data_IF_893514557696
#
_entry.id   IF_893514557696
#
_cell.length_a   1.000
_cell.length_b   1.000
_cell.length_c   1.000
_cell.angle_alpha   90.00
_cell.angle_beta   90.00
_cell.angle_gamma   90.00
#
_symmetry.space_group_name_H-M   'P 1'
#
loop_
_entity.id
_entity.type
_entity.pdbx_description
1 polymer ?
#
# COMPACT_ATOMS: atom_id res chain seq x y z
N UNK A 1 7.84 -9.77 -8.32
CA UNK A 1 8.52 -10.19 -6.69
C UNK A 1 7.10 -10.24 -6.12
N UNK A 2 6.22 -9.75 -5.71
CA UNK A 2 5.01 -9.56 -5.28
C UNK A 2 3.85 -10.44 -6.22
N UNK A 3 3.55 -10.46 -7.37
CA UNK A 3 3.17 -10.94 -8.46
C UNK A 3 3.28 -12.33 -8.34
N UNK A 4 4.42 -12.73 -8.22
CA UNK A 4 5.09 -14.53 -8.23
C UNK A 4 4.74 -14.87 -7.22
N UNK A 5 4.65 -14.47 -5.98
CA UNK A 5 4.45 -14.72 -4.61
C UNK A 5 2.78 -15.21 -4.41
N UNK A 6 2.21 -14.29 -5.16
CA UNK A 6 0.56 -14.16 -5.15
C UNK A 6 0.11 -15.41 -6.32
N UNK A 7 0.68 -15.58 -7.43
CA UNK A 7 0.23 -16.60 -8.55
C UNK A 7 0.51 -17.90 -7.57
N UNK A 8 2.06 -17.78 -6.49
CA UNK A 8 2.48 -19.39 -5.88
C UNK A 8 0.96 -19.57 -5.01
N UNK A 9 0.71 -18.32 -4.26
CA UNK A 9 -0.86 -18.79 -3.33
C UNK A 9 -1.35 -19.33 -3.92
N UNK A 10 -1.90 -18.47 -5.25
CA UNK A 10 -3.13 -18.29 -6.15
C UNK A 10 -3.41 -20.22 -6.54
N UNK A 11 -2.42 -20.42 -7.14
CA UNK A 11 -1.90 -21.82 -7.52
C UNK A 11 -2.06 -23.17 -6.48
N UNK A 12 -0.98 -23.17 -5.46
CA UNK A 12 -1.43 -23.62 -4.00
C UNK A 12 -2.95 -23.50 -3.81
N UNK A 13 -4.01 -22.80 -4.50
CA UNK A 13 -5.24 -23.03 -3.13
C UNK A 13 -5.42 -22.12 -2.18
N UNK A 14 -4.02 -21.48 -1.71
CA UNK A 14 -3.93 -20.56 -0.12
C UNK A 14 -4.96 -19.36 -0.23
N UNK A 15 -5.23 -19.21 -1.55
CA UNK A 15 -6.03 -17.61 -1.35
C UNK A 15 -7.59 -17.80 -0.83
N UNK A 16 -8.01 -19.77 -1.36
CA UNK A 16 -9.33 -19.65 -0.87
C UNK A 16 -9.15 -19.63 0.69
N UNK A 17 -8.43 -19.62 1.37
CA UNK A 17 -8.75 -19.53 2.89
C UNK A 17 -8.89 -17.90 3.61
N UNK A 18 -8.96 -17.13 2.03
CA UNK A 18 -9.08 -15.77 2.57
C UNK A 18 -10.36 -15.08 1.91
N UNK A 19 -10.91 -16.28 1.05
CA UNK A 19 -12.03 -15.82 0.40
C UNK A 19 -13.32 -15.53 1.75
N UNK A 20 -14.14 -14.43 1.35
CA UNK A 20 -15.17 -13.95 1.96
C UNK A 20 -16.02 -13.42 1.19
N UNK A 21 -17.82 -13.20 1.27
CA UNK A 21 -18.40 -12.42 0.50
C UNK A 21 -19.05 -13.54 -0.85
N UNK A 22 -19.15 -14.60 -0.90
CA UNK A 22 -19.37 -15.45 -1.91
C UNK A 22 -17.96 -15.51 -2.62
N UNK A 23 -16.91 -15.95 -2.04
CA UNK A 23 -15.61 -16.18 -3.04
C UNK A 23 -15.05 -15.15 -3.33
N UNK A 24 -15.32 -13.89 -2.38
CA UNK A 24 -14.20 -12.44 -3.09
C UNK A 24 -12.99 -12.56 -2.14
N UNK A 25 -12.41 -11.63 -2.46
CA UNK A 25 -10.94 -11.51 -1.75
C UNK A 25 -11.13 -10.09 -0.93
N UNK A 26 -11.54 -9.38 0.17
CA UNK A 26 -11.47 -8.07 1.33
C UNK A 26 -9.85 -7.50 1.03
N UNK A 27 -9.83 -6.70 0.43
CA UNK A 27 -8.40 -5.71 0.26
C UNK A 27 -8.82 -4.69 0.64
N UNK A 28 -8.56 -4.19 1.95
CA UNK A 28 -8.21 -3.07 2.02
C UNK A 28 -6.90 -2.04 2.00
N UNK A 29 -7.05 -0.69 1.39
CA UNK A 29 -6.32 -0.06 1.18
C UNK A 29 -5.84 0.76 1.91
N UNK A 30 -4.56 1.31 2.39
CA UNK A 30 -3.85 1.95 3.54
C UNK A 30 -2.81 3.08 3.06
N UNK A 31 -3.15 4.17 3.07
CA UNK A 31 -1.63 4.91 2.75
C UNK A 31 -1.23 5.44 4.15
N UNK A 32 0.56 5.06 3.38
CA UNK A 32 1.43 5.44 5.17
C UNK A 32 2.45 6.81 4.30
N UNK A 33 2.99 7.42 4.82
CA UNK A 33 3.85 8.27 4.44
C UNK A 33 5.16 7.71 4.88
N UNK A 34 6.09 6.90 3.26
CA UNK A 34 7.24 6.30 3.79
C UNK A 34 8.64 6.95 3.57
N UNK A 35 8.41 8.12 3.20
CA UNK A 35 9.66 9.07 3.53
C UNK A 35 9.38 9.97 3.90
N UNK A 36 10.09 11.18 4.42
CA UNK A 36 9.72 12.32 4.44
C UNK A 36 11.41 12.86 4.81
N UNK A 37 11.65 14.43 4.04
CA UNK A 37 12.42 15.84 4.40
C UNK A 37 12.16 16.62 4.35
N UNK A 38 13.10 17.57 5.39
CA UNK A 38 13.50 19.14 4.90
C UNK A 38 14.40 19.38 3.24
N UNK A 39 14.89 18.47 3.54
CA UNK A 39 16.33 18.90 2.30
C UNK A 39 16.46 18.21 1.12
N UNK A 40 15.54 16.50 1.18
CA UNK A 40 15.74 15.46 0.20
C UNK A 40 14.66 15.73 -0.75
N UNK A 41 14.35 15.75 -1.97
CA UNK A 41 13.54 15.81 -2.78
C UNK A 41 13.72 15.61 -4.05
N UNK A 42 12.35 15.17 -4.90
CA UNK A 42 12.13 14.93 -5.83
C UNK A 42 10.54 15.25 -6.65
N UNK A 43 10.75 15.19 -8.41
CA UNK A 43 10.14 15.68 -8.98
C UNK A 43 8.33 15.31 -8.47
N UNK A 44 8.68 13.54 -8.16
CA UNK A 44 7.26 13.10 -7.51
C UNK A 44 6.90 12.99 -5.91
N UNK A 45 7.71 13.87 -5.54
CA UNK A 45 7.36 13.82 -3.72
C UNK A 45 6.18 14.81 -3.70
N UNK A 46 5.42 14.11 -3.26
CA UNK A 46 4.49 15.51 -2.17
C UNK A 46 5.09 16.63 -1.41
N UNK A 47 4.31 17.80 -1.36
CA UNK A 47 4.97 18.52 -0.15
C UNK A 47 3.98 19.29 0.93
N UNK A 48 3.98 19.66 1.66
CA UNK A 48 3.59 20.25 2.65
C UNK A 48 3.99 21.39 3.28
N UNK A 49 3.32 22.73 3.16
CA UNK A 49 4.25 24.00 3.75
C UNK A 49 3.52 24.04 5.26
N UNK A 50 4.55 23.78 6.15
CA UNK A 50 4.05 24.61 7.46
C UNK A 50 3.65 25.82 8.09
N UNK A 51 3.01 26.51 8.86
CA UNK A 51 2.67 27.71 9.51
C UNK A 51 4.06 28.30 9.94
N UNK A 52 4.86 27.85 10.27
CA UNK A 52 6.46 28.74 10.10
C UNK A 52 7.17 28.71 9.12
N UNK A 53 6.33 28.44 7.87
CA UNK A 53 7.01 28.44 6.22
C UNK A 53 8.12 27.70 6.04
N UNK A 54 8.27 26.64 7.23
CA UNK A 54 8.99 25.55 6.44
C UNK A 54 8.39 24.52 5.62
N UNK A 55 9.18 23.74 4.51
CA UNK A 55 8.46 22.98 3.57
C UNK A 55 8.78 21.31 4.43
N UNK A 56 8.19 21.15 3.96
CA UNK A 56 8.62 19.20 3.81
C UNK A 56 8.16 18.58 2.76
N UNK A 57 9.12 17.91 2.27
CA UNK A 57 8.76 16.83 1.28
C UNK A 57 8.47 15.35 1.47
N UNK A 58 7.39 14.69 1.04
CA UNK A 58 7.54 13.27 1.73
C UNK A 58 6.91 12.70 0.47
N UNK A 59 6.57 11.25 0.59
CA UNK A 59 6.47 10.26 -0.31
C UNK A 59 5.31 9.41 0.39
N UNK A 60 4.39 8.90 0.02
CA UNK A 60 3.01 8.23 1.10
C UNK A 60 3.30 6.92 -0.26
N UNK A 61 3.05 5.48 -0.01
CA UNK A 61 2.62 5.00 -0.47
C UNK A 61 1.27 4.02 0.11
N UNK A 62 0.60 3.49 -1.12
CA UNK A 62 -0.83 2.80 -0.68
C UNK A 62 -0.25 1.38 -0.49
N UNK A 63 -0.77 0.45 0.52
CA UNK A 63 -0.16 -0.73 0.79
C UNK A 63 -2.00 -1.68 0.66
N UNK A 64 -1.72 -1.91 -0.39
CA UNK A 64 -3.15 -2.94 -0.25
C UNK A 64 -2.39 -4.26 0.13
N UNK A 65 -3.59 -5.12 0.86
CA UNK A 65 -3.61 -6.09 1.82
C UNK A 65 -4.47 -7.15 1.88
N UNK A 66 -4.60 -8.45 1.75
CA UNK A 66 -5.40 -9.39 1.71
C UNK A 66 -5.32 -9.77 2.96
N UNK A 67 -6.94 -9.70 3.83
CA UNK A 67 -7.68 -9.70 4.53
C UNK A 67 -8.57 -10.88 4.71
N UNK A 68 -8.58 -11.81 6.02
CA UNK A 68 -10.14 -12.42 6.30
C UNK A 68 -10.30 -12.07 7.74
N UNK A 69 -11.31 -12.45 8.20
CA UNK A 69 -11.83 -12.53 9.45
C UNK A 69 -11.42 -13.58 10.04
N UNK A 70 -11.01 -14.68 9.44
CA UNK A 70 -10.97 -16.25 9.72
C UNK A 70 -9.51 -16.71 9.56
N UNK A 71 -8.56 -15.32 9.42
CA UNK A 71 -7.19 -15.20 9.34
C UNK A 71 -6.40 -14.39 10.27
N UNK A 72 -5.54 -14.80 11.19
CA UNK A 72 -4.66 -13.64 12.00
C UNK A 72 -3.81 -13.23 10.92
N UNK A 73 -2.76 -13.66 10.13
CA UNK A 73 -1.83 -13.25 9.32
C UNK A 73 -2.22 -12.86 8.00
N UNK A 74 -1.98 -11.62 7.38
CA UNK A 74 -2.15 -11.07 6.56
C UNK A 74 -1.35 -11.11 5.03
N UNK A 75 -1.77 -11.06 3.78
CA UNK A 75 -1.01 -11.34 2.52
C UNK A 75 -0.83 -10.03 2.34
N UNK A 76 0.79 -9.12 1.72
CA UNK A 76 1.04 -8.13 1.32
C UNK A 76 1.00 -8.41 -0.33
N UNK A 77 0.02 -7.55 -1.25
CA UNK A 77 0.29 -7.02 -2.22
C UNK A 77 1.17 -6.04 -2.63
N UNK A 78 1.54 -5.67 -4.05
CA UNK A 78 2.45 -5.17 -4.27
C UNK A 78 1.83 -3.10 -3.94
N UNK A 79 3.19 -2.38 -3.33
CA UNK A 79 2.85 -0.99 -3.11
C UNK A 79 2.77 -0.19 -3.98
N UNK A 80 2.15 1.13 -4.06
CA UNK A 80 2.31 2.17 -5.29
C UNK A 80 2.68 2.82 -4.44
N UNK A 81 3.25 3.87 -5.01
CA UNK A 81 3.75 5.04 -4.21
C UNK A 81 2.65 6.19 -5.23
N UNK A 82 2.17 7.12 -4.09
CA UNK A 82 1.45 8.30 -3.73
C UNK A 82 2.04 9.26 -4.77
N UNK A 83 1.88 9.95 -5.97
CA UNK A 83 2.22 11.25 -6.96
C UNK A 83 1.34 11.83 -6.89
N UNK A 84 1.87 13.22 -7.26
CA UNK A 84 1.25 14.51 -6.93
C UNK A 84 -0.24 14.59 -8.41
N UNK A 85 -0.27 13.67 -9.11
CA UNK A 85 -0.99 13.53 -9.72
C UNK A 85 -2.29 12.50 -9.78
N UNK A 86 -2.30 11.97 -8.80
CA UNK A 86 -3.19 10.90 -7.98
C UNK A 86 -4.34 11.23 -7.45
N UNK A 87 -4.24 12.84 -6.86
CA UNK A 87 -5.41 13.77 -6.08
C UNK A 87 -5.74 14.57 -6.63
#
# INVERSE_FOLDING_TARGET
MFSDIYQLLKTRGILTRYEVLDKQLLIPLDDTEYFSSQNIHCEQCSHRTHKNGTVTYFHSAILPVIVSPQQKAVISLDPEFITPQDG
#
